data_IF_452931789757
#
_entry.id   IF_452931789757
#
_cell.length_a   1.000
_cell.length_b   1.000
_cell.length_c   1.000
_cell.angle_alpha   90.00
_cell.angle_beta   90.00
_cell.angle_gamma   90.00
#
_symmetry.space_group_name_H-M   'P 1'
#
loop_
_entity.id
_entity.type
_entity.pdbx_description
1 polymer ?
#
# COMPACT_ATOMS: atom_id res chain seq x y z
N UNK A 1 -17.38 15.14 15.60
CA UNK A 1 -17.22 14.82 14.14
C UNK A 1 -17.78 13.40 14.07
N UNK A 2 -18.60 12.98 13.54
CA UNK A 2 -19.11 11.28 13.24
C UNK A 2 -17.14 10.78 12.27
N UNK A 3 -17.11 9.81 13.17
CA UNK A 3 -15.62 8.72 12.82
C UNK A 3 -15.88 8.26 11.75
N UNK A 4 -16.91 7.99 10.49
CA UNK A 4 -17.44 7.81 9.24
C UNK A 4 -16.67 9.07 8.54
N UNK A 5 -16.63 10.56 8.63
CA UNK A 5 -15.92 11.79 7.88
C UNK A 5 -14.31 11.05 7.94
N UNK A 6 -13.66 11.04 8.67
CA UNK A 6 -12.51 10.71 8.64
C UNK A 6 -12.18 9.75 7.25
N UNK A 7 -11.23 10.44 6.90
CA UNK A 7 -10.68 9.36 5.29
C UNK A 7 -9.84 8.20 5.67
N UNK A 8 -9.37 8.30 6.68
CA UNK A 8 -8.66 6.66 7.08
C UNK A 8 -9.44 5.49 7.33
N UNK A 9 -11.23 6.07 7.68
CA UNK A 9 -12.01 5.25 8.34
C UNK A 9 -12.75 4.39 6.71
N UNK A 10 -12.80 5.60 5.70
CA UNK A 10 -13.78 5.69 4.97
C UNK A 10 -12.67 4.50 4.06
N UNK A 11 -11.45 4.89 3.55
CA UNK A 11 -10.74 3.79 3.33
C UNK A 11 -10.54 2.54 3.97
N UNK A 12 -10.54 2.52 5.06
CA UNK A 12 -10.39 1.23 5.85
C UNK A 12 -11.92 -0.01 5.11
N UNK A 13 -12.82 0.70 5.52
CA UNK A 13 -14.35 0.19 4.73
C UNK A 13 -13.98 -0.12 3.66
N UNK A 14 -13.70 0.61 2.51
CA UNK A 14 -13.19 0.33 0.97
C UNK A 14 -12.08 -1.11 1.17
N UNK A 15 -11.30 -0.86 1.65
CA UNK A 15 -10.13 -2.10 2.41
C UNK A 15 -11.10 -3.70 2.24
N UNK A 16 -11.98 -3.10 3.71
CA UNK A 16 -12.93 -4.34 4.15
C UNK A 16 -13.52 -4.58 3.09
N UNK A 17 -14.13 -4.46 2.39
CA UNK A 17 -15.02 -4.57 0.85
C UNK A 17 -14.93 -5.48 0.13
N UNK A 18 -13.19 -5.31 -0.33
CA UNK A 18 -12.19 -5.88 -1.05
C UNK A 18 -11.78 -7.34 -0.50
N UNK A 19 -11.87 -7.18 1.02
CA UNK A 19 -11.77 -8.24 2.20
C UNK A 19 -12.91 -9.27 1.63
N UNK A 20 -13.96 -8.84 2.24
CA UNK A 20 -15.24 -9.24 2.20
C UNK A 20 -16.00 -10.20 0.74
N UNK A 21 -15.49 -9.84 -0.37
CA UNK A 21 -15.55 -10.01 -1.89
C UNK A 21 -14.57 -11.45 -2.02
N UNK A 22 -12.98 -10.84 -1.69
CA UNK A 22 -12.31 -12.40 -1.64
C UNK A 22 -12.69 -13.40 -0.73
N UNK A 23 -13.37 -13.36 0.57
CA UNK A 23 -14.19 -14.48 0.82
C UNK A 23 -15.33 -14.79 0.65
N UNK A 24 -16.08 -14.19 -0.40
CA UNK A 24 -16.95 -14.54 -1.11
C UNK A 24 -16.73 -15.89 -2.80
N UNK A 25 -15.32 -14.93 -3.06
CA UNK A 25 -15.11 -15.95 -4.14
C UNK A 25 -14.11 -16.94 -3.68
N UNK A 26 -13.48 -16.60 -2.73
CA UNK A 26 -12.49 -17.98 -2.91
C UNK A 26 -11.91 -18.29 -1.25
N UNK A 27 -12.98 -18.42 -0.14
CA UNK A 27 -12.81 -18.69 1.22
C UNK A 27 -12.06 -19.42 1.54
N UNK A 28 -11.03 -19.27 2.53
CA UNK A 28 -10.26 -19.91 3.23
C UNK A 28 -9.83 -18.98 4.69
N UNK A 29 -10.15 -20.16 5.71
CA UNK A 29 -9.98 -19.95 7.09
C UNK A 29 -8.52 -19.23 7.47
N UNK A 30 -7.82 -19.70 6.45
CA UNK A 30 -6.29 -19.24 6.68
C UNK A 30 -6.36 -17.67 6.49
N UNK A 31 -6.96 -17.12 5.36
CA UNK A 31 -7.13 -16.15 5.02
C UNK A 31 -7.91 -15.00 6.12
N UNK A 32 -8.77 -15.59 6.54
CA UNK A 32 -9.41 -14.88 7.98
C UNK A 32 -8.57 -14.82 8.98
N UNK A 33 -7.84 -15.70 9.14
CA UNK A 33 -6.78 -15.54 10.55
C UNK A 33 -5.67 -14.98 10.23
N UNK A 34 -5.28 -15.21 8.91
CA UNK A 34 -3.89 -14.10 8.64
C UNK A 34 -3.89 -12.84 8.94
N UNK A 35 -5.14 -12.14 7.86
CA UNK A 35 -5.60 -10.80 7.99
C UNK A 35 -6.29 -10.12 9.47
N UNK A 36 -6.96 -11.19 10.09
CA UNK A 36 -7.35 -10.89 11.64
C UNK A 36 -6.74 -10.56 12.65
N UNK A 37 -5.02 -11.51 12.23
CA UNK A 37 -4.16 -11.13 13.29
C UNK A 37 -3.12 -10.00 12.72
N UNK A 38 -3.05 -9.39 11.17
CA UNK A 38 -2.38 -8.74 11.08
C UNK A 38 -2.87 -7.26 11.97
N UNK A 39 -4.39 -6.95 11.65
CA UNK A 39 -5.47 -6.13 12.14
C UNK A 39 -5.35 -5.89 13.59
N UNK A 40 -5.50 -7.01 14.34
CA UNK A 40 -5.12 -6.77 15.45
C UNK A 40 -3.67 -6.44 15.78
N UNK A 41 -2.71 -6.98 15.12
CA UNK A 41 -1.58 -6.93 15.81
C UNK A 41 -1.14 -5.47 15.40
N UNK A 42 -1.32 -4.71 14.34
CA UNK A 42 -1.36 -3.10 14.40
C UNK A 42 -1.78 -2.79 14.99
N UNK A 43 -3.05 -2.63 15.76
CA UNK A 43 -4.08 -2.18 16.45
C UNK A 43 -2.85 -2.36 18.20
N UNK A 44 -2.83 -3.32 18.43
CA UNK A 44 -2.36 -3.90 19.66
C UNK A 44 -1.12 -3.32 19.36
N UNK A 45 0.05 -3.18 18.12
CA UNK A 45 1.30 -2.43 18.56
C UNK A 45 1.19 -0.71 18.68
N UNK A 46 0.16 -0.57 17.64
CA UNK A 46 -0.17 1.04 17.86
C UNK A 46 -0.21 1.68 19.17
N UNK A 47 -0.96 0.80 19.99
CA UNK A 47 -1.33 1.16 21.27
C UNK A 47 -0.54 1.51 22.52
N UNK A 48 0.38 -0.09 22.10
CA UNK A 48 1.57 -0.06 22.84
C UNK A 48 2.29 0.57 23.06
N UNK A 49 2.75 1.66 21.70
CA UNK A 49 3.88 2.30 21.20
C UNK A 49 3.39 3.58 21.70
N UNK A 50 2.57 4.13 21.33
CA UNK A 50 2.08 5.25 22.05
C UNK A 50 1.80 5.14 23.65
N UNK A 51 1.61 4.35 24.36
CA UNK A 51 1.72 3.88 25.66
C UNK A 51 3.34 4.29 25.95
N UNK A 52 4.42 3.55 25.57
CA UNK A 52 5.58 4.03 25.62
C UNK A 52 5.85 5.67 25.59
N UNK A 53 5.21 6.09 24.10
CA UNK A 53 5.53 7.45 23.92
C UNK A 53 4.84 8.42 24.90
N UNK A 54 3.83 8.00 25.82
CA UNK A 54 3.37 8.75 26.65
C UNK A 54 2.36 9.50 26.02
N UNK A 55 1.98 9.09 24.67
CA UNK A 55 1.03 9.83 23.70
C UNK A 55 -0.60 9.48 24.33
N UNK A 56 -1.40 10.56 24.17
CA UNK A 56 -3.21 10.26 24.97
C UNK A 56 -3.51 8.92 23.89
N UNK A 57 -3.94 7.94 23.83
CA UNK A 57 -4.24 6.83 23.21
C UNK A 57 -5.71 7.57 22.40
N UNK A 58 -6.49 7.20 21.19
CA UNK A 58 -7.01 7.85 20.53
C UNK A 58 -7.38 6.58 19.23
N UNK A 59 -8.66 6.67 18.76
CA UNK A 59 -8.90 5.35 17.57
C UNK A 59 -8.05 5.44 16.84
N UNK A 60 -7.52 3.42 16.82
CA UNK A 60 -6.88 3.87 15.86
C UNK A 60 -6.70 3.20 14.20
N UNK A 61 -7.25 4.47 13.57
CA UNK A 61 -8.23 4.20 12.28
C UNK A 61 -6.98 4.45 11.05
N UNK A 62 -5.98 4.54 11.48
CA UNK A 62 -4.25 4.41 10.59
C UNK A 62 -3.82 3.33 11.32
N UNK A 63 -4.27 2.40 11.91
CA UNK A 63 -3.47 1.60 12.93
C UNK A 63 -4.45 0.11 11.67
N UNK A 64 -5.80 0.30 12.05
CA UNK A 64 -6.50 -0.58 11.13
C UNK A 64 -6.78 -0.91 9.64
N UNK A 65 -6.49 0.63 9.05
CA UNK A 65 -5.94 0.92 7.59
C UNK A 65 -4.84 -0.14 7.25
N UNK A 66 -4.06 0.06 8.07
CA UNK A 66 -2.03 -0.43 7.84
C UNK A 66 -2.69 -1.79 7.87
N UNK A 67 -3.22 -2.43 8.70
CA UNK A 67 -3.25 -3.77 9.25
C UNK A 67 -4.23 -4.49 7.87
N UNK A 68 -5.14 -4.03 7.53
CA UNK A 68 -5.70 -4.54 6.34
C UNK A 68 -5.23 -4.45 5.17
N UNK A 69 -4.19 -3.28 5.04
CA UNK A 69 -2.84 -3.43 3.85
C UNK A 69 -2.23 -4.75 3.75
N UNK A 70 -1.52 -4.52 5.00
CA UNK A 70 -0.34 -6.00 5.70
C UNK A 70 -1.45 -6.89 4.63
N UNK A 71 -2.46 -7.34 5.46
CA UNK A 71 -3.13 -8.61 5.51
C UNK A 71 -3.81 -9.03 3.97
N UNK A 72 -3.69 -7.83 3.05
CA UNK A 72 -4.12 -8.07 1.46
C UNK A 72 -3.18 -8.14 0.62
N UNK A 73 -2.25 -7.91 1.52
CA UNK A 73 -0.55 -7.94 0.55
C UNK A 73 0.40 -9.17 1.26
N UNK A 74 -0.01 -9.75 2.16
CA UNK A 74 1.13 -10.89 2.84
C UNK A 74 0.07 -12.10 2.63
N UNK A 75 1.10 -12.84 1.94
CA UNK A 75 0.40 -14.54 1.37
C UNK A 75 0.13 -14.91 2.91
N UNK A 76 -1.50 -15.47 2.60
CA UNK A 76 -1.89 -16.09 3.80
C UNK A 76 -1.62 -17.52 4.26
N UNK A 77 -0.97 -18.28 3.57
CA UNK A 77 -0.38 -19.35 3.73
C UNK A 77 1.19 -19.17 4.54
N UNK A 78 2.01 -18.20 4.85
CA UNK A 78 2.83 -18.07 5.46
C UNK A 78 2.29 -18.31 6.79
N UNK A 79 3.29 -18.85 7.66
CA UNK A 79 3.43 -19.08 8.96
C UNK A 79 3.21 -17.32 9.94
N UNK A 80 2.11 -17.80 10.24
CA UNK A 80 1.39 -16.34 11.27
C UNK A 80 2.07 -15.66 11.51
N UNK A 81 3.14 -15.72 12.43
CA UNK A 81 4.12 -14.66 13.03
C UNK A 81 4.97 -13.57 11.87
N UNK A 82 4.71 -13.97 10.30
CA UNK A 82 5.11 -12.93 9.41
C UNK A 82 4.46 -11.78 9.38
N UNK A 83 3.02 -12.05 9.38
CA UNK A 83 1.89 -11.04 9.31
C UNK A 83 2.19 -10.21 10.30
N UNK A 84 2.57 -11.37 11.41
CA UNK A 84 2.59 -10.11 13.08
C UNK A 84 3.44 -9.34 12.89
N UNK A 85 4.54 -9.81 12.57
CA UNK A 85 5.93 -9.11 12.60
C UNK A 85 5.74 -7.72 11.48
N UNK A 86 5.11 -8.07 10.05
CA UNK A 86 5.07 -6.92 9.41
C UNK A 86 3.73 -5.90 10.18
N UNK A 87 3.00 -6.14 10.87
CA UNK A 87 2.30 -5.42 11.41
C UNK A 87 3.40 -4.45 12.96
N UNK A 88 3.99 -5.27 13.29
CA UNK A 88 4.67 -4.72 14.79
C UNK A 88 5.58 -3.28 13.86
N UNK A 89 6.77 -4.03 12.97
CA UNK A 89 7.47 -3.48 12.05
C UNK A 89 7.21 -2.49 11.56
N UNK A 90 5.70 -2.37 11.09
CA UNK A 90 5.09 -1.07 10.42
C UNK A 90 4.63 0.17 11.58
N UNK A 91 4.16 -0.55 12.73
CA UNK A 91 3.78 0.35 14.01
C UNK A 91 5.21 0.72 14.47
N UNK A 92 6.29 0.06 14.78
CA UNK A 92 7.47 0.80 14.91
C UNK A 92 7.94 1.63 13.89
N UNK A 93 7.91 1.74 12.81
CA UNK A 93 7.99 3.09 11.67
C UNK A 93 7.26 4.06 11.99
N UNK A 94 5.96 3.81 11.94
CA UNK A 94 5.09 5.34 12.54
C UNK A 94 4.69 5.50 13.36
N UNK A 95 5.65 5.17 14.58
CA UNK A 95 5.75 5.64 16.07
C UNK A 95 6.88 6.18 16.23
N UNK A 96 7.92 5.53 16.07
CA UNK A 96 9.14 5.96 16.02
C UNK A 96 10.14 6.94 15.19
N UNK A 97 10.27 6.26 14.03
CA UNK A 97 10.88 7.34 12.79
C UNK A 97 9.92 7.91 12.24
N UNK A 98 10.25 9.11 12.83
CA UNK A 98 9.40 10.60 12.83
C UNK A 98 10.07 11.83 12.64
N UNK A 99 9.85 12.72 11.98
CA UNK A 99 10.16 14.02 12.01
C UNK A 99 8.94 14.68 12.22
N UNK A 100 8.34 15.32 13.35
CA UNK A 100 7.21 15.71 13.47
C UNK A 100 5.66 14.68 13.07
N UNK A 101 6.09 14.26 11.86
CA UNK A 101 5.14 13.28 11.50
C UNK A 101 5.60 11.97 11.33
N UNK A 102 5.06 10.67 10.82
CA UNK A 102 5.72 9.33 10.34
C UNK A 102 6.41 9.27 8.70
N UNK A 103 7.83 9.14 8.87
CA UNK A 103 8.20 9.57 7.55
C UNK A 103 8.08 8.04 6.53
N UNK A 104 7.84 6.90 6.84
CA UNK A 104 7.60 5.68 5.78
C UNK A 104 6.17 5.56 5.45
N UNK A 105 5.74 4.71 4.91
CA UNK A 105 4.45 4.57 4.81
C UNK A 105 4.56 3.14 5.56
N UNK A 106 3.75 3.63 6.94
CA UNK A 106 4.04 1.87 7.77
C UNK A 106 3.97 0.51 7.08
N UNK A 107 2.72 0.39 6.60
CA UNK A 107 2.57 -0.95 5.96
C UNK A 107 3.84 -1.29 5.33
N UNK A 108 3.57 -0.52 3.93
CA UNK A 108 5.21 -0.32 3.44
C UNK A 108 6.80 -1.00 3.63
N UNK A 109 6.53 -0.05 5.00
CA UNK A 109 7.48 -0.44 5.53
C UNK A 109 8.23 -1.84 6.53
N UNK A 110 6.70 -2.22 6.83
CA UNK A 110 6.56 -3.66 7.45
C UNK A 110 6.60 -4.77 6.69
N UNK A 111 6.32 -4.86 5.09
CA UNK A 111 5.89 -5.87 4.85
C UNK A 111 7.78 -5.59 3.73
N UNK A 112 8.53 -4.79 3.27
CA UNK A 112 9.56 -5.08 3.23
C UNK A 112 10.72 -5.26 4.07
N UNK A 113 10.63 -4.99 5.53
CA UNK A 113 11.28 -5.35 6.41
C UNK A 113 11.52 -6.99 6.54
N UNK A 114 9.99 -7.17 6.74
CA UNK A 114 9.61 -9.02 6.61
C UNK A 114 10.10 -9.34 5.65
N UNK A 115 9.50 -8.96 4.66
CA UNK A 115 10.21 -9.71 3.08
C UNK A 115 11.82 -9.91 2.76
N UNK A 116 12.86 -8.80 3.57
CA UNK A 116 14.30 -8.62 3.14
C UNK A 116 14.84 -9.12 4.49
N UNK A 117 13.87 -9.78 5.74
CA UNK A 117 15.21 -10.28 6.95
C UNK A 117 14.32 -11.99 6.92
N UNK A 118 13.24 -12.09 6.74
CA UNK A 118 12.73 -12.95 7.30
C UNK A 118 12.05 -13.89 6.12
N UNK A 119 12.04 -13.39 4.28
CA UNK A 119 12.15 -14.41 3.12
C UNK A 119 10.05 -14.31 3.09
N UNK A 120 9.65 -13.35 3.98
CA UNK A 120 7.97 -12.93 3.52
C UNK A 120 7.86 -12.40 2.50
N UNK A 121 6.99 -13.45 0.99
CA UNK A 121 6.25 -13.14 0.31
C UNK A 121 5.22 -11.70 0.35
N UNK A 122 5.61 -11.00 -0.65
CA UNK A 122 4.52 -9.66 -0.87
C UNK A 122 3.86 -10.15 -1.86
N UNK A 123 2.46 -11.25 -1.80
CA UNK A 123 1.82 -11.83 -2.74
C UNK A 123 0.80 -11.03 -3.80
N UNK A 124 0.33 -9.78 -2.92
CA UNK A 124 -0.69 -9.11 -3.37
C UNK A 124 -2.31 -10.03 -3.55
N UNK A 125 -1.76 -10.65 -3.04
CA UNK A 125 -2.96 -12.07 -3.08
C UNK A 125 -4.23 -11.46 -3.30
N UNK A 126 -5.07 -10.68 -2.08
CA UNK A 126 -6.38 -9.98 -2.22
C UNK A 126 -6.84 -8.69 -2.93
N UNK A 127 -5.80 -8.82 -3.91
CA UNK A 127 -5.88 -7.79 -4.81
C UNK A 127 -5.49 -8.24 -6.34
N UNK A 128 -4.22 -8.60 -6.85
CA UNK A 128 -3.77 -9.35 -8.19
C UNK A 128 -4.66 -9.96 -9.18
N UNK A 129 -5.40 -11.25 -8.50
CA UNK A 129 -6.68 -11.96 -9.09
C UNK A 129 -7.96 -10.76 -9.99
N UNK A 130 -7.49 -10.00 -9.72
CA UNK A 130 -8.66 -9.02 -10.31
C UNK A 130 -8.59 -8.34 -11.55
N UNK A 131 -8.46 -9.15 -12.37
CA UNK A 131 -7.93 -8.94 -13.08
C UNK A 131 -8.95 -8.07 -14.46
N UNK A 132 -8.47 -6.98 -15.21
CA UNK A 132 -9.36 -6.23 -15.59
C UNK A 132 -9.65 -6.58 -16.93
N UNK A 133 -11.30 -7.33 -17.53
CA UNK A 133 -11.52 -8.20 -18.43
C UNK A 133 -12.91 -8.00 -18.55
N UNK A 134 -13.58 -7.19 -20.04
CA UNK A 134 -14.47 -6.82 -20.23
C UNK A 134 -15.36 -7.87 -20.73
N UNK A 135 -14.95 -9.38 -21.30
CA UNK A 135 -15.49 -10.72 -21.35
C UNK A 135 -15.91 -11.42 -20.49
N UNK A 136 -15.55 -11.33 -18.95
CA UNK A 136 -15.66 -11.98 -17.84
C UNK A 136 -16.12 -11.05 -16.69
N UNK A 137 -17.57 -10.80 -16.32
CA UNK A 137 -18.12 -10.14 -15.35
C UNK A 137 -17.33 -10.83 -14.29
N UNK A 138 -17.20 -12.00 -14.14
CA UNK A 138 -16.34 -12.36 -13.10
C UNK A 138 -15.05 -12.03 -12.45
N UNK A 139 -14.15 -11.20 -13.04
CA UNK A 139 -13.41 -10.67 -12.85
C UNK A 139 -13.39 -9.15 -13.10
N UNK A 140 -14.12 -8.37 -14.18
CA UNK A 140 -14.97 -7.29 -13.98
C UNK A 140 -15.41 -6.23 -12.64
N UNK A 141 -16.18 -7.49 -12.19
CA UNK A 141 -16.84 -6.85 -11.28
C UNK A 141 -16.05 -6.32 -10.28
N UNK A 142 -14.94 -7.53 -9.41
CA UNK A 142 -13.39 -7.20 -8.76
C UNK A 142 -13.12 -5.84 -8.94
N UNK A 143 -12.59 -5.90 -10.30
CA UNK A 143 -11.95 -5.03 -10.93
C UNK A 143 -12.35 -3.60 -10.59
N UNK A 144 -13.91 -3.12 -10.87
CA UNK A 144 -14.68 -2.29 -10.53
C UNK A 144 -14.73 -1.66 -8.75
N UNK A 145 -14.79 -2.65 -8.16
CA UNK A 145 -14.75 -2.63 -6.83
C UNK A 145 -13.19 -2.13 -6.00
N UNK A 146 -12.08 -2.48 -6.89
CA UNK A 146 -10.95 -2.32 -6.63
C UNK A 146 -10.71 -0.84 -6.77
N UNK A 147 -11.11 -0.13 -7.74
CA UNK A 147 -11.25 0.91 -7.77
C UNK A 147 -11.91 1.99 -6.41
N UNK A 148 -12.79 1.52 -6.07
CA UNK A 148 -13.09 2.17 -4.62
C UNK A 148 -12.57 2.90 -3.84
N UNK A 149 -11.34 2.69 -3.09
CA UNK A 149 -10.58 3.27 -2.80
C UNK A 149 -10.47 4.90 -3.29
N UNK A 150 -9.90 4.33 -4.55
CA UNK A 150 -9.42 5.99 -5.34
C UNK A 150 -10.46 7.35 -5.23
N UNK A 151 -12.04 6.80 -5.01
CA UNK A 151 -12.54 7.87 -4.62
C UNK A 151 -12.18 8.73 -3.52
N UNK A 152 -11.85 8.06 -2.48
CA UNK A 152 -11.15 8.54 -1.25
C UNK A 152 -9.79 9.27 -1.60
N UNK A 153 -8.77 8.84 -1.97
CA UNK A 153 -8.19 9.24 -2.62
C UNK A 153 -7.96 10.35 -3.23
N UNK A 154 -8.53 10.30 -4.26
CA UNK A 154 -8.81 11.31 -5.18
C UNK A 154 -9.24 12.62 -4.24
N UNK A 155 -10.88 12.45 -3.87
CA UNK A 155 -11.47 13.31 -3.38
C UNK A 155 -10.89 13.83 -1.74
N UNK A 156 -11.17 12.91 -1.36
CA UNK A 156 -11.14 12.94 0.25
C UNK A 156 -9.75 13.59 0.66
N UNK A 157 -8.82 13.00 0.25
CA UNK A 157 -7.22 13.33 0.14
C UNK A 157 -6.41 14.27 -0.73
N UNK A 158 -7.35 14.43 -1.86
CA UNK A 158 -6.84 15.62 -2.52
C UNK A 158 -5.52 15.16 -3.32
N UNK A 159 -5.13 13.94 -3.25
CA UNK A 159 -3.81 13.50 -3.72
C UNK A 159 -4.08 13.58 -5.55
N UNK A 160 -5.07 13.38 -6.27
CA UNK A 160 -5.22 12.77 -7.82
C UNK A 160 -3.54 13.14 -8.53
N UNK A 161 -3.34 14.16 -8.56
CA UNK A 161 -1.62 15.12 -8.96
C UNK A 161 -0.54 14.37 -8.46
N UNK A 162 -0.32 13.00 -7.64
CA UNK A 162 0.80 12.45 -7.14
C UNK A 162 0.14 11.06 -8.02
N UNK A 163 -1.23 10.61 -8.61
CA UNK A 163 -1.83 9.47 -9.02
C UNK A 163 -1.23 9.37 -9.95
N UNK A 164 -1.71 10.41 -10.91
CA UNK A 164 -1.62 11.18 -12.32
C UNK A 164 -0.10 11.34 -12.51
N UNK A 165 1.10 11.73 -12.01
CA UNK A 165 2.03 12.11 -12.37
C UNK A 165 2.64 10.21 -12.30
N UNK A 166 2.67 9.53 -11.17
CA UNK A 166 2.78 8.44 -11.59
C UNK A 166 2.41 7.27 -12.23
N UNK A 167 1.48 7.20 -12.81
CA UNK A 167 1.02 6.56 -13.72
C UNK A 167 1.54 7.12 -14.79
N UNK A 168 1.50 8.34 -15.01
CA UNK A 168 2.21 8.47 -16.26
C UNK A 168 3.84 8.80 -16.50
N UNK A 169 4.50 8.83 -15.60
CA UNK A 169 5.79 8.13 -15.60
C UNK A 169 6.38 6.51 -15.85
N UNK A 170 5.47 6.23 -15.01
CA UNK A 170 5.59 4.65 -15.02
C UNK A 170 5.25 4.06 -16.87
N UNK A 171 4.11 4.73 -16.71
CA UNK A 171 3.68 3.89 -18.81
C UNK A 171 4.92 4.75 -19.62
N UNK A 172 5.68 6.25 -19.52
CA UNK A 172 6.52 6.24 -20.02
C UNK A 172 7.90 5.50 -20.20
N UNK A 173 8.00 5.35 -19.05
CA UNK A 173 9.42 4.36 -18.53
C UNK A 173 8.94 3.41 -18.77
N UNK A 174 7.84 2.19 -19.18
CA UNK A 174 7.70 1.36 -19.85
C UNK A 174 7.95 1.24 -21.67
N UNK A 175 7.47 2.35 -21.96
CA UNK A 175 7.19 2.68 -22.84
C UNK A 175 8.59 2.59 -24.10
N UNK A 176 9.64 3.51 -22.91
CA UNK A 176 11.00 3.70 -23.57
C UNK A 176 11.92 2.07 -23.42
N UNK A 177 11.63 1.75 -22.44
CA UNK A 177 12.73 0.68 -22.12
C UNK A 177 12.24 -0.55 -23.24
N UNK A 178 11.13 -0.73 -23.42
CA UNK A 178 10.16 -2.10 -23.86
C UNK A 178 9.70 -1.90 -25.22
N UNK A 179 10.23 -0.17 -25.49
CA UNK A 179 9.65 0.50 -27.01
C UNK A 179 8.30 -0.14 -27.29
N UNK A 180 7.13 -0.09 -26.35
CA UNK A 180 6.09 -0.38 -26.81
C UNK A 180 5.28 0.15 -25.92
N UNK A 181 3.89 0.88 -26.34
CA UNK A 181 2.90 1.27 -25.43
C UNK A 181 2.23 -0.02 -25.14
N UNK A 182 2.03 -0.46 -24.01
CA UNK A 182 0.89 -1.31 -23.77
C UNK A 182 0.09 -1.12 -22.22
N UNK A 183 -1.06 -0.16 -22.84
CA UNK A 183 -2.11 0.76 -22.09
C UNK A 183 -2.19 -0.58 -20.77
N UNK A 184 -2.03 -1.84 -20.92
CA UNK A 184 -2.79 -2.90 -19.63
C UNK A 184 -1.56 -2.74 -18.58
N UNK A 185 -0.06 -2.45 -18.55
CA UNK A 185 0.24 -2.29 -17.49
C UNK A 185 -0.15 -1.26 -16.75
N UNK A 186 -0.81 -0.27 -16.92
CA UNK A 186 -1.50 0.46 -15.96
C UNK A 186 -3.19 -0.12 -15.30
N UNK A 187 -3.68 -0.56 -15.89
CA UNK A 187 -4.63 -2.11 -15.26
C UNK A 187 -3.95 -2.79 -14.80
N UNK A 188 -3.03 -3.32 -14.03
CA UNK A 188 -2.60 -4.33 -13.34
C UNK A 188 -3.25 -3.81 -11.89
N UNK A 189 -3.93 -4.72 -11.53
CA UNK A 189 -4.45 -4.68 -10.52
C UNK A 189 -3.38 -4.27 -9.12
N UNK A 190 -2.06 -5.45 -8.81
CA UNK A 190 -1.36 -4.67 -8.14
C UNK A 190 -0.64 -3.15 -7.67
N UNK A 191 -0.22 -3.16 -9.37
CA UNK A 191 0.11 -1.30 -9.41
C UNK A 191 -1.39 -0.09 -9.52
N UNK A 192 -2.76 -0.67 -9.86
CA UNK A 192 -3.66 -0.15 -9.44
C UNK A 192 -3.65 0.00 -7.72
N UNK A 193 -4.03 -0.64 -7.31
CA UNK A 193 -3.86 -0.81 -5.88
C UNK A 193 -3.11 0.06 -5.03
N UNK A 194 -1.67 -0.31 -5.52
CA UNK A 194 -0.31 0.40 -4.77
C UNK A 194 -0.81 1.98 -5.31
N UNK A 195 -1.12 2.48 -6.54
CA UNK A 195 -1.14 4.05 -6.82
C UNK A 195 -2.46 4.74 -5.94
N UNK A 196 -3.33 3.75 -5.60
CA UNK A 196 -4.57 4.29 -5.42
C UNK A 196 -4.74 4.52 -3.89
N UNK A 197 -4.09 3.28 -3.14
CA UNK A 197 -3.78 2.97 -1.74
C UNK A 197 -2.68 3.60 -0.70
N UNK A 198 -1.66 3.06 -1.43
CA UNK A 198 -0.38 3.18 -0.68
C UNK A 198 0.02 4.19 -0.95
N UNK A 199 0.61 4.40 -2.17
CA UNK A 199 1.39 5.93 -2.44
C UNK A 199 0.78 7.27 -2.47
N UNK A 200 -0.85 7.33 -2.29
CA UNK A 200 -1.28 9.22 -1.64
C UNK A 200 -1.44 8.98 -0.51
N UNK A 201 -0.81 8.63 0.48
CA UNK A 201 -0.84 8.65 1.90
C UNK A 201 -0.49 9.79 2.67
N UNK A 202 -1.54 11.03 2.98
CA UNK A 202 -1.21 12.18 3.33
C UNK A 202 -0.28 12.67 4.01
N UNK A 203 -0.01 11.64 5.13
CA UNK A 203 0.85 11.63 6.35
C UNK A 203 2.34 11.28 5.71
N UNK A 204 2.56 10.73 4.78
CA UNK A 204 4.03 10.39 4.46
C UNK A 204 4.00 11.06 2.64
N UNK A 205 3.14 12.18 2.04
CA UNK A 205 3.44 12.75 0.82
C UNK A 205 3.42 14.13 0.98
N UNK A 206 4.04 15.17 0.05
CA UNK A 206 4.06 16.29 -0.05
C UNK A 206 2.82 16.95 0.11
N UNK A 207 2.03 18.08 0.46
CA UNK A 207 0.83 18.97 0.66
C UNK A 207 0.61 19.90 -0.94
N UNK A 208 2.24 20.31 -1.13
CA UNK A 208 2.14 21.38 -1.99
C UNK A 208 1.89 20.62 -3.51
N UNK A 209 0.92 21.16 -4.50
CA UNK A 209 0.96 20.82 -5.98
C UNK A 209 2.21 20.36 -6.53
N UNK A 210 2.92 20.94 -6.47
CA UNK A 210 4.39 20.63 -7.59
C UNK A 210 5.10 19.80 -6.63
N UNK A 211 4.99 19.52 -5.50
CA UNK A 211 5.60 18.43 -4.47
C UNK A 211 4.89 17.19 -4.63
N UNK A 212 3.75 17.23 -5.14
CA UNK A 212 2.94 15.84 -5.51
C UNK A 212 3.21 15.53 -6.63
N UNK A 213 3.23 16.65 -7.72
CA UNK A 213 3.96 15.84 -9.20
C UNK A 213 4.62 15.36 -8.91
N UNK A 214 6.63 16.29 -8.18
CA UNK A 214 7.55 15.39 -8.40
C UNK A 214 7.69 14.42 -7.28
N UNK A 215 6.81 14.10 -6.48
CA UNK A 215 7.08 13.02 -5.89
C UNK A 215 6.29 11.82 -6.19
N UNK A 216 4.83 11.80 -7.26
CA UNK A 216 4.54 10.84 -7.95
C UNK A 216 5.53 10.64 -8.54
N UNK A 217 6.30 11.44 -9.83
CA UNK A 217 6.70 10.99 -11.00
C UNK A 217 8.16 10.33 -10.42
N UNK A 218 8.81 10.65 -9.25
CA UNK A 218 9.64 10.31 -8.54
C UNK A 218 9.48 8.77 -8.10
N UNK A 219 8.53 8.47 -7.84
CA UNK A 219 8.38 7.51 -7.53
C UNK A 219 7.91 6.49 -8.72
N UNK A 220 7.18 6.57 -9.60
CA UNK A 220 7.04 6.17 -10.35
C UNK A 220 8.61 5.58 -11.61
N UNK A 221 9.24 6.48 -11.57
CA UNK A 221 10.48 6.81 -12.10
C UNK A 221 11.38 5.72 -11.55
N UNK A 222 11.97 5.41 -10.14
CA UNK A 222 12.51 4.90 -9.42
C UNK A 222 11.74 3.24 -9.53
N UNK A 223 10.70 2.73 -9.65
CA UNK A 223 9.71 1.37 -10.30
C UNK A 223 10.52 1.01 -11.16
N UNK A 224 10.03 1.94 -12.24
CA UNK A 224 10.58 1.32 -13.81
C UNK A 224 12.35 1.10 -13.70
N UNK A 225 13.21 1.94 -12.70
CA UNK A 225 14.39 1.70 -12.89
C UNK A 225 14.72 0.43 -12.03
N UNK A 226 13.86 0.00 -10.65
CA UNK A 226 14.45 -0.67 -10.25
C UNK A 226 14.28 -1.75 -10.40
N UNK A 227 12.71 -1.94 -11.21
CA UNK A 227 12.18 -3.41 -11.97
C UNK A 227 13.00 -4.10 -13.64
N UNK A 228 13.67 -2.68 -14.31
CA UNK A 228 14.38 -3.12 -14.89
C UNK A 228 16.12 -3.32 -14.84
N UNK A 229 16.42 -2.82 -13.88
CA UNK A 229 17.98 -2.87 -13.83
C UNK A 229 18.17 -3.70 -12.85
N UNK A 230 17.95 -2.71 -11.44
CA UNK A 230 18.23 -3.62 -9.91
C UNK A 230 17.98 -4.96 -9.47
N UNK A 231 16.58 -5.52 -9.89
CA UNK A 231 16.36 -6.19 -8.79
C UNK A 231 16.69 -7.58 -10.39
N UNK A 232 16.60 -7.84 -11.36
CA UNK A 232 16.82 -8.57 -12.15
C UNK A 232 18.37 -9.13 -11.83
N UNK A 233 19.60 -8.22 -11.08
CA UNK A 233 20.81 -8.34 -10.85
C UNK A 233 20.94 -9.01 -9.55
N UNK A 234 19.69 -8.50 -8.54
CA UNK A 234 20.23 -8.41 -7.01
C UNK A 234 20.06 -9.69 -6.51
N UNK A 235 18.99 -10.59 -7.03
CA UNK A 235 18.02 -12.18 -7.06
C UNK A 235 17.65 -11.77 -5.96
N UNK A 236 17.15 -10.93 -5.03
CA UNK A 236 16.13 -10.58 -3.76
C UNK A 236 14.59 -10.15 -4.32
N UNK A 237 14.25 -11.39 -3.91
CA UNK A 237 12.47 -11.33 -3.78
C UNK A 237 12.00 -9.76 -2.89
N UNK A 238 12.48 -9.02 -3.59
CA UNK A 238 11.98 -7.56 -3.15
C UNK A 238 11.23 -6.49 -4.11
N UNK A 239 9.84 -6.51 -3.28
CA UNK A 239 8.48 -5.63 -3.97
C UNK A 239 9.13 -4.28 -4.81
N UNK A 240 9.38 -4.26 -6.48
CA UNK A 240 9.80 -2.90 -6.44
C UNK A 240 9.01 -1.28 -6.68
N UNK A 241 7.49 -1.70 -6.18
CA UNK A 241 6.80 -0.90 -5.95
C UNK A 241 6.56 -0.57 -4.47
N UNK A 242 6.84 -1.18 -3.26
CA UNK A 242 7.30 -1.20 -1.88
C UNK A 242 8.53 -0.27 -1.91
N UNK A 243 9.35 -1.09 -2.17
CA UNK A 243 11.05 -0.25 -2.11
C UNK A 243 10.90 1.32 -2.80
N UNK A 244 10.57 1.11 -4.40
CA UNK A 244 10.17 2.71 -4.69
C UNK A 244 9.64 3.78 -3.75
N UNK A 245 8.15 3.10 -3.13
CA UNK A 245 7.80 4.30 -1.78
C UNK A 245 8.71 4.55 -0.83
N UNK A 246 9.10 3.79 -0.19
CA UNK A 246 9.72 4.21 0.86
C UNK A 246 11.29 4.73 0.40
N UNK A 247 12.03 4.78 -0.56
CA UNK A 247 12.74 5.38 -1.30
C UNK A 247 12.27 6.59 -1.49
N UNK A 248 11.33 7.34 -2.45
CA UNK A 248 10.10 8.22 -2.26
C UNK A 248 9.79 9.28 -1.23
N UNK A 249 9.76 8.05 0.05
CA UNK A 249 9.27 8.86 1.02
C UNK A 249 10.23 9.43 1.69
N UNK A 250 11.56 8.81 1.57
CA UNK A 250 12.88 9.24 2.43
C UNK A 250 13.73 10.35 1.10
N UNK A 251 13.21 10.96 -0.05
CA UNK A 251 13.87 11.58 -0.51
C UNK A 251 12.99 13.22 -0.44
N UNK A 252 11.40 12.88 -0.19
CA UNK A 252 10.73 13.72 0.35
C UNK A 252 10.45 14.69 1.82
N UNK A 253 10.78 13.34 2.50
CA UNK A 253 10.29 14.01 4.14
C UNK A 253 10.56 15.03 4.56
N UNK A 254 11.53 16.23 4.09
CA UNK A 254 11.92 17.29 4.35
C UNK A 254 10.73 17.91 3.90
N UNK A 255 10.60 17.77 2.46
CA UNK A 255 9.96 18.66 1.57
C UNK A 255 8.54 18.46 1.75
N UNK A 256 7.80 17.99 2.80
CA UNK A 256 6.39 17.77 3.19
C UNK A 256 5.44 18.58 3.72
#
# INVERSE_FOLDING_TARGET
MSLLKQSKIQLSLTLLFILLLNALTSFNYQILISVSLAVLSTVFSDFLFLKIRKVKLFFPSAAIATGLIIGLLTDPNLPFYLPVLASVFAMFSKNFIRMGRHIFNPASFGLLLTSVFLGASISWWGVAWQIFDFSKFQTLIPFLILLSPAFVSIFRMSRFRIILSFLFIYLLGQSIFFKSLNIQTILDPTLVFFSIVMLPEPMTTPNNHLRQILFGGAVGFLVVLLSIFLLPIINLSIDPLIISLLLGNLLFFKFR
#
